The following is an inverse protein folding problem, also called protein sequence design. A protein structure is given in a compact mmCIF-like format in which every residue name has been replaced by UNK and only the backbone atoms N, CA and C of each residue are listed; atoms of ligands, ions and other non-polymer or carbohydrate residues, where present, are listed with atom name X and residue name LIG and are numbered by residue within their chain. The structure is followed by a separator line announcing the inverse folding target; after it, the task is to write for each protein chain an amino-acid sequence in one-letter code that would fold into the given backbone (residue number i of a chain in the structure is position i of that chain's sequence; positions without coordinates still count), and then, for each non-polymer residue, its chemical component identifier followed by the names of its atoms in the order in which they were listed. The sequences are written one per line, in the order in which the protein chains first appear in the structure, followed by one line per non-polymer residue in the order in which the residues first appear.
data_IF_762622570188
#
_entry.id   IF_762622570188
#
_cell.length_a   1.000
_cell.length_b   1.000
_cell.length_c   1.000
_cell.angle_alpha   90.00
_cell.angle_beta   90.00
_cell.angle_gamma   90.00
#
_symmetry.space_group_name_H-M   'P 1'
#
loop_
_entity.id
_entity.type
_entity.pdbx_description
1 polymer ?
#
# COMPACT_ATOMS: atom_id res chain seq x y z
N UNK A 1 -8.54 13.99 18.98
CA UNK A 1 -6.95 13.81 18.52
C UNK A 1 -8.05 13.54 16.80
N UNK A 2 -8.30 14.61 15.47
CA UNK A 2 -8.62 14.53 14.42
C UNK A 2 -8.09 13.92 13.67
N UNK A 3 -8.28 12.30 13.52
CA UNK A 3 -7.31 11.28 12.22
C UNK A 3 -8.53 11.98 10.89
N UNK A 4 -7.81 13.02 9.95
CA UNK A 4 -8.71 13.14 8.99
C UNK A 4 -8.98 12.19 8.64
N UNK A 5 -10.47 11.69 8.10
CA UNK A 5 -11.41 10.90 7.59
C UNK A 5 -11.12 10.50 6.18
N UNK A 6 -10.52 11.57 5.51
CA UNK A 6 -10.53 11.74 3.66
C UNK A 6 -8.99 10.62 4.07
N UNK A 7 -9.14 9.60 3.52
CA UNK A 7 -7.60 8.89 3.80
C UNK A 7 -6.85 9.35 2.93
N UNK A 8 -5.38 9.12 3.08
CA UNK A 8 -4.43 10.07 2.95
C UNK A 8 -4.26 9.76 1.01
N UNK A 9 -3.80 11.07 0.44
CA UNK A 9 -3.45 11.52 -0.70
C UNK A 9 -2.49 10.55 -1.60
N UNK A 10 -2.53 9.33 -2.02
CA UNK A 10 -1.35 8.55 -2.66
C UNK A 10 -0.89 9.39 -3.53
N UNK A 11 -1.42 10.09 -4.18
CA UNK A 11 -0.74 10.72 -5.62
C UNK A 11 0.16 11.64 -5.23
N UNK A 12 -0.24 13.03 -4.32
CA UNK A 12 0.27 13.55 -3.71
C UNK A 12 1.65 13.15 -2.99
N UNK A 13 1.41 11.86 -2.23
CA UNK A 13 2.65 11.20 -1.71
C UNK A 13 3.65 10.77 -2.69
N UNK A 14 3.25 10.16 -3.89
CA UNK A 14 4.20 9.56 -4.89
C UNK A 14 4.97 10.79 -5.30
N UNK A 15 4.26 11.54 -5.70
CA UNK A 15 4.81 13.11 -6.67
C UNK A 15 5.80 13.64 -5.24
N UNK A 16 5.45 13.90 -4.30
CA UNK A 16 6.63 14.20 -3.41
C UNK A 16 7.87 13.12 -3.38
N UNK A 17 7.87 11.80 -3.07
CA UNK A 17 8.41 11.01 -2.94
C UNK A 17 9.49 11.11 -4.60
N UNK A 18 9.19 11.33 -6.06
CA UNK A 18 9.84 11.24 -6.90
C UNK A 18 10.64 12.30 -6.43
N UNK A 19 10.35 13.32 -6.08
CA UNK A 19 11.29 14.57 -5.51
C UNK A 19 12.15 14.27 -4.74
N UNK A 20 12.30 13.51 -3.50
CA UNK A 20 12.97 13.33 -2.65
C UNK A 20 14.29 12.38 -2.63
N UNK A 21 13.69 11.49 -3.74
CA UNK A 21 14.10 9.87 -3.67
C UNK A 21 15.66 10.37 -4.48
N UNK A 22 16.52 9.59 -4.43
CA UNK A 22 17.79 9.58 -4.78
C UNK A 22 17.90 8.52 -5.97
N UNK A 23 17.29 7.19 -5.64
CA UNK A 23 16.96 6.04 -6.70
C UNK A 23 16.41 6.37 -8.20
N UNK A 24 17.04 6.24 -9.32
CA UNK A 24 16.05 6.07 -10.32
C UNK A 24 15.45 5.57 -10.66
N UNK A 25 15.50 4.02 -10.34
CA UNK A 25 14.52 2.66 -10.64
C UNK A 25 13.49 3.17 -9.59
N UNK A 26 13.12 3.97 -8.56
CA UNK A 26 12.27 4.00 -7.82
C UNK A 26 11.20 5.47 -8.17
N UNK A 27 12.22 5.94 -9.10
CA UNK A 27 11.20 7.42 -9.52
C UNK A 27 10.69 6.98 -11.03
N UNK A 28 11.22 6.17 -11.65
CA UNK A 28 10.88 5.84 -12.74
C UNK A 28 9.49 4.92 -12.50
N UNK A 29 9.52 3.82 -11.31
CA UNK A 29 8.72 2.86 -10.93
C UNK A 29 7.36 3.60 -10.87
N UNK A 30 7.78 4.97 -9.82
CA UNK A 30 6.24 5.85 -9.38
C UNK A 30 5.85 6.19 -10.83
N UNK A 31 6.62 7.38 -11.57
CA UNK A 31 6.12 7.62 -12.52
C UNK A 31 5.57 6.76 -13.37
N UNK A 32 5.64 5.66 -13.87
CA UNK A 32 4.90 4.67 -14.29
C UNK A 32 3.80 4.38 -13.87
N UNK A 33 3.58 3.95 -12.31
CA UNK A 33 2.61 3.87 -11.67
C UNK A 33 1.70 4.81 -11.93
N UNK A 34 2.06 6.16 -11.79
CA UNK A 34 0.97 7.84 -11.84
C UNK A 34 0.45 7.99 -13.49
N UNK A 35 0.97 7.53 -14.37
CA UNK A 35 0.96 7.35 -15.85
C UNK A 35 -0.05 6.41 -16.26
N UNK A 36 -0.14 5.50 -15.85
CA UNK A 36 -0.79 4.24 -15.82
C UNK A 36 -2.57 4.52 -15.73
N UNK A 37 -3.37 4.17 -16.94
CA UNK A 37 -4.87 4.58 -16.83
C UNK A 37 -5.58 3.57 -15.74
N UNK A 38 -6.34 4.27 -14.70
CA UNK A 38 -6.42 3.85 -14.00
C UNK A 38 -8.08 2.84 -13.97
N UNK A 39 -7.76 1.79 -14.75
CA UNK A 39 -8.76 0.51 -15.25
C UNK A 39 -8.49 -0.50 -14.57
N UNK A 40 -7.34 -0.76 -13.31
CA UNK A 40 -7.31 -1.77 -12.80
C UNK A 40 -6.94 -3.10 -13.31
N UNK A 41 -6.87 -3.46 -14.65
CA UNK A 41 -6.77 -4.24 -15.46
C UNK A 41 -5.51 -4.88 -14.76
N UNK A 42 -5.19 -6.25 -14.98
CA UNK A 42 -4.24 -7.15 -15.15
C UNK A 42 -2.93 -6.75 -16.04
N UNK A 43 -3.40 -6.67 -17.41
CA UNK A 43 -2.94 -6.06 -18.46
C UNK A 43 -2.12 -4.72 -18.18
N UNK A 44 -2.39 -3.75 -17.31
CA UNK A 44 -1.96 -2.81 -17.31
C UNK A 44 -1.33 -3.00 -16.02
N UNK A 45 -1.53 -3.56 -14.51
CA UNK A 45 -0.72 -3.82 -13.44
C UNK A 45 0.97 -4.84 -14.09
N UNK A 46 0.29 -5.50 -14.85
CA UNK A 46 2.13 -6.20 -15.92
C UNK A 46 2.69 -5.20 -16.41
N UNK A 47 2.41 -4.32 -16.64
CA UNK A 47 3.67 -3.26 -17.54
C UNK A 47 4.04 -2.34 -16.40
N UNK A 48 3.50 -2.71 -14.93
CA UNK A 48 4.15 -2.18 -13.64
C UNK A 48 5.96 -2.55 -13.63
N UNK A 49 5.42 -4.35 -13.55
CA UNK A 49 6.30 -5.21 -13.03
C UNK A 49 6.03 -6.58 -12.86
N UNK A 50 6.39 -7.50 -12.09
CA UNK A 50 5.88 -8.73 -11.83
C UNK A 50 6.09 -8.59 -10.17
N UNK A 51 6.30 -7.47 -9.39
CA UNK A 51 7.25 -7.48 -8.04
C UNK A 51 8.63 -8.37 -7.74
N UNK A 52 9.21 -8.68 -8.71
CA UNK A 52 10.49 -9.29 -8.46
C UNK A 52 11.79 -8.43 -7.65
N UNK A 53 11.59 -6.81 -7.97
CA UNK A 53 12.33 -6.18 -7.27
C UNK A 53 11.37 -4.87 -6.54
N UNK A 54 12.24 -4.13 -5.36
CA UNK A 54 11.10 -3.50 -4.58
C UNK A 54 10.46 -2.69 -5.44
N UNK A 55 11.16 -1.68 -6.37
CA UNK A 55 10.67 -0.93 -7.27
C UNK A 55 9.21 -1.13 -7.79
N UNK A 56 9.62 -1.91 -8.32
CA UNK A 56 8.41 -2.93 -8.89
C UNK A 56 7.25 -3.06 -7.83
N UNK A 57 7.45 -4.28 -6.52
CA UNK A 57 6.30 -3.96 -5.90
C UNK A 57 5.87 -2.49 -5.30
N UNK A 58 6.32 -1.19 -5.12
CA UNK A 58 6.03 -0.33 -4.55
C UNK A 58 5.35 -0.04 -6.16
N UNK A 59 5.65 0.42 -7.29
CA UNK A 59 4.77 0.74 -8.23
C UNK A 59 3.55 -0.03 -8.47
N UNK A 60 3.16 -1.48 -8.35
CA UNK A 60 1.88 -1.84 -8.14
C UNK A 60 1.18 -1.91 -6.70
N UNK A 61 1.84 -1.71 -5.87
CA UNK A 61 0.85 -0.91 -4.39
C UNK A 61 0.47 0.45 -4.86
N UNK A 62 1.56 1.81 -5.62
CA UNK A 62 0.99 2.81 -5.61
C UNK A 62 -0.24 2.81 -6.62
N UNK A 63 0.04 1.95 -7.95
CA UNK A 63 -1.33 1.90 -8.69
C UNK A 63 -2.42 1.38 -8.20
N UNK A 64 -2.53 0.52 -7.23
CA UNK A 64 -3.27 -0.54 -6.67
C UNK A 64 -3.95 0.78 -5.43
N UNK A 65 -3.93 1.60 -5.09
CA UNK A 65 -4.19 2.46 -4.11
C UNK A 65 -4.35 4.01 -4.70
N UNK A 66 -4.16 4.06 -5.90
CA UNK A 66 -4.85 4.87 -6.65
C UNK A 66 -5.96 4.75 -7.68
N UNK A 67 -6.16 3.23 -8.28
CA UNK A 67 -7.64 2.95 -8.34
C UNK A 67 -8.07 2.08 -7.47
N UNK A 68 -8.12 2.00 -6.50
CA UNK A 68 -8.53 1.83 -5.11
C UNK A 68 -10.33 2.04 -5.24
N UNK A 69 -11.72 1.84 -4.73
CA UNK A 69 -12.72 2.39 -4.67
C UNK A 69 -13.08 2.20 -2.94
N UNK A 70 -12.45 0.76 -2.80
CA UNK A 70 -12.30 0.57 -1.34
C UNK A 70 -11.11 -0.44 -0.98
N UNK A 71 -10.75 -1.27 0.18
CA UNK A 71 -10.04 -1.97 0.40
C UNK A 71 -9.64 -3.02 -0.35
N UNK A 72 -11.08 -3.98 -0.52
CA UNK A 72 -11.00 -5.24 -1.39
C UNK A 72 -10.95 -5.29 -3.25
N UNK A 73 -11.40 -3.87 -3.43
CA UNK A 73 -10.91 -3.32 -5.12
C UNK A 73 -9.07 -3.19 -4.82
N UNK A 74 -8.37 -2.97 -4.55
CA UNK A 74 -7.30 -1.79 -4.09
C UNK A 74 -6.42 -3.63 -4.25
N UNK A 75 -6.47 -4.38 -3.25
CA UNK A 75 -6.08 -5.94 -2.90
C UNK A 75 -6.40 -6.57 -4.06
N UNK A 76 -7.30 -6.77 -4.76
CA UNK A 76 -7.44 -7.37 -5.58
C UNK A 76 -6.49 -7.10 -7.08
N UNK A 77 -6.55 -5.71 -7.20
CA UNK A 77 -5.52 -5.21 -8.25
C UNK A 77 -3.90 -5.71 -7.98
N UNK A 78 -3.37 -5.06 -6.31
CA UNK A 78 -2.41 -5.39 -6.44
C UNK A 78 -2.01 -6.84 -6.81
N UNK A 79 -2.31 -7.95 -6.50
CA UNK A 79 -2.81 -9.26 -6.36
C UNK A 79 -2.84 -9.78 -8.18
N UNK A 80 -3.41 -9.20 -9.00
CA UNK A 80 -3.58 -8.98 -10.44
C UNK A 80 -2.45 -9.11 -11.27
N UNK A 81 -1.29 -10.09 -10.76
CA UNK A 81 -0.21 -10.76 -11.87
C UNK A 81 0.23 -11.74 -11.43
N UNK A 82 1.61 -12.24 -12.58
CA UNK A 82 1.37 -13.65 -12.60
C UNK A 82 2.78 -13.73 -11.57
N UNK A 83 3.43 -12.47 -11.06
CA UNK A 83 5.05 -12.69 -10.08
C UNK A 83 4.67 -12.37 -8.39
N UNK A 84 5.24 -11.83 -8.02
CA UNK A 84 5.59 -11.63 -6.49
C UNK A 84 4.39 -10.90 -5.34
N UNK A 85 3.09 -11.46 -5.86
CA UNK A 85 1.90 -11.09 -5.35
C UNK A 85 2.06 -10.78 -3.96
N UNK A 86 2.56 -11.56 -3.15
CA UNK A 86 2.35 -11.61 -1.57
C UNK A 86 3.05 -10.44 -1.34
N UNK A 87 4.79 -10.18 -2.02
CA UNK A 87 4.91 -8.74 -1.18
C UNK A 87 4.15 -7.85 -2.02
N UNK A 88 4.00 -7.35 -3.29
CA UNK A 88 2.91 -6.70 -3.84
C UNK A 88 1.76 -6.23 -2.82
N UNK A 89 0.88 -7.33 -2.84
CA UNK A 89 -0.47 -7.40 -1.76
C UNK A 89 -0.11 -7.02 0.05
N UNK A 90 1.21 -7.08 0.16
CA UNK A 90 1.38 -6.88 1.44
C UNK A 90 2.08 -5.43 1.73
N UNK A 91 2.74 -4.48 0.88
CA UNK A 91 3.24 -3.41 0.57
C UNK A 91 1.85 -2.12 0.18
N UNK A 92 0.60 -3.19 -0.30
CA UNK A 92 -0.23 -2.35 -1.09
C UNK A 92 -1.46 -2.35 -0.05
N UNK A 93 -1.37 -3.49 1.24
CA UNK A 93 -2.62 -3.27 2.18
C UNK A 93 -1.91 -2.10 3.21
N UNK A 94 -1.04 -2.22 3.54
CA UNK A 94 -0.28 -0.65 3.91
C UNK A 94 -0.64 0.47 3.64
N UNK A 95 -0.61 0.52 2.62
CA UNK A 95 -0.95 1.75 1.76
C UNK A 95 -2.70 2.08 1.68
N UNK A 96 -3.35 0.85 1.51
CA UNK A 96 -4.97 0.83 1.63
C UNK A 96 -5.22 1.25 3.00
N UNK A 97 -4.69 0.50 4.04
CA UNK A 97 -4.65 0.88 5.13
C UNK A 97 -5.03 2.19 5.97
N UNK A 98 -3.84 2.81 5.66
CA UNK A 98 -4.13 4.57 5.28
C UNK A 98 -5.20 5.11 4.57
N UNK A 99 -5.49 5.01 3.39
CA UNK A 99 -6.85 5.39 2.42
C UNK A 99 -8.27 4.80 3.04
N UNK A 100 -8.42 3.90 3.68
CA UNK A 100 -9.40 3.28 4.35
C UNK A 100 -9.24 3.16 5.65
N UNK A 101 -8.95 3.82 6.11
CA UNK A 101 -8.94 3.94 7.46
C UNK A 101 -10.37 3.62 8.57
N UNK A 102 -10.33 2.90 8.81
CA UNK A 102 -11.91 1.49 9.65
C UNK A 102 -12.12 0.52 8.95
N UNK A 103 -12.27 0.54 7.61
CA UNK A 103 -12.52 -0.74 7.00
C UNK A 103 -11.72 -2.03 7.10
N UNK A 104 -10.29 -1.73 7.45
CA UNK A 104 -9.12 -2.69 7.69
C UNK A 104 -9.63 -3.67 8.87
N UNK A 105 -9.91 -2.68 10.21
CA UNK A 105 -9.81 -3.86 10.98
C UNK A 105 -11.25 -4.54 11.02
N UNK A 106 -12.30 -4.46 10.37
CA UNK A 106 -13.33 -4.88 10.20
C UNK A 106 -13.77 -6.00 8.98
N UNK A 107 -12.24 -6.22 8.34
CA UNK A 107 -11.74 -6.91 7.75
C UNK A 107 -12.13 -8.48 7.76
N UNK A 108 -12.39 -9.05 6.98
CA UNK A 108 -13.18 -10.52 7.44
C UNK A 108 -11.48 -11.73 7.30
N UNK A 109 -11.16 -11.00 6.33
CA UNK A 109 -9.77 -11.67 6.14
C UNK A 109 -8.49 -11.45 7.52
N UNK A 110 -9.04 -10.64 8.55
CA UNK A 110 -8.06 -10.82 9.30
C UNK A 110 -8.10 -11.96 10.17
N UNK A 111 -9.26 -12.70 10.68
CA UNK A 111 -9.63 -13.88 11.10
C UNK A 111 -8.93 -15.06 10.19
N UNK A 112 -8.36 -14.82 8.97
CA UNK A 112 -7.47 -15.76 8.05
C UNK A 112 -6.16 -15.53 8.47
N UNK A 113 -5.48 -14.45 8.74
CA UNK A 113 -4.13 -14.60 8.91
C UNK A 113 -3.19 -15.30 9.80
N UNK A 114 -2.55 -16.03 9.64
CA UNK A 114 -1.61 -16.85 10.63
C UNK A 114 -1.04 -15.59 11.50
N UNK A 115 -0.71 -16.16 12.78
CA UNK A 115 -0.35 -15.26 13.93
C UNK A 115 -0.65 -14.11 14.07
N UNK A 116 -2.06 -13.53 13.49
CA UNK A 116 -2.85 -12.68 14.02
C UNK A 116 -2.38 -11.77 15.03
N UNK A 117 -2.65 -13.03 16.38
CA UNK A 117 -2.33 -12.34 17.65
C UNK A 117 -1.33 -11.93 18.11
N UNK A 118 0.20 -12.58 17.29
CA UNK A 118 1.02 -12.19 17.40
C UNK A 118 1.28 -10.83 16.79
N UNK A 119 1.00 -10.24 15.62
CA UNK A 119 0.99 -9.21 14.68
C UNK A 119 0.49 -8.11 15.75
N UNK A 120 -0.79 -8.34 16.08
CA UNK A 120 -1.16 -7.13 17.00
C UNK A 120 -1.15 -6.92 18.32
N UNK A 121 -0.08 -7.89 18.73
CA UNK A 121 0.93 -7.53 19.93
C UNK A 121 1.87 -7.07 19.61
N UNK A 122 2.40 -7.10 18.70
CA UNK A 122 3.90 -6.16 18.06
C UNK A 122 3.00 -4.97 17.85
N UNK A 123 2.13 -4.95 16.85
CA UNK A 123 1.61 -3.48 16.71
C UNK A 123 1.24 -2.43 17.88
N UNK A 124 0.48 -2.98 19.04
CA UNK A 124 0.40 -2.79 20.43
C UNK A 124 1.76 -2.13 20.83
N UNK A 125 2.21 -2.88 20.81
CA UNK A 125 4.01 -2.74 21.48
C UNK A 125 4.69 -1.39 20.77
N UNK A 126 4.37 -1.49 19.60
CA UNK A 126 5.18 -0.31 18.79
C UNK A 126 4.57 0.81 19.15
N UNK A 127 3.26 0.54 19.42
CA UNK A 127 2.26 1.83 19.12
C UNK A 127 2.62 2.51 20.50
N UNK A 128 2.53 1.75 21.77
CA UNK A 128 3.13 2.44 22.88
C UNK A 128 4.17 2.79 22.98
N UNK A 129 5.29 2.29 22.49
CA UNK A 129 6.61 2.67 22.41
C UNK A 129 6.73 4.04 21.78
N UNK A 130 6.20 4.33 20.17
CA UNK A 130 6.06 5.67 19.66
C UNK A 130 5.26 6.74 20.64
N UNK A 131 4.10 6.20 21.60
CA UNK A 131 3.16 7.60 21.94
C UNK A 131 4.16 8.27 23.10
N UNK A 132 4.94 6.65 24.12
CA UNK A 132 6.00 7.45 25.16
C UNK A 132 7.20 7.97 24.79
N UNK A 133 7.63 7.98 23.48
CA UNK A 133 8.62 9.20 22.53
C UNK A 133 8.11 10.21 22.16
N UNK A 134 6.90 10.49 21.82
CA UNK A 134 5.94 11.57 21.85
C UNK A 134 5.76 12.59 22.44
N UNK A 135 5.84 11.87 23.89
CA UNK A 135 5.47 12.82 25.21
C UNK A 135 6.82 13.34 26.22
N UNK A 136 7.94 12.15 25.72
CA UNK A 136 9.04 13.27 26.27
C UNK A 136 9.53 13.99 25.54
#
# INVERSE_FOLDING_TARGET
MGWDRNGADIEAAARAAINTTRSDEVKHALEKSLCAPRNGLAATVATLGQGWVAEEALAIAVYAGLCAVNLDHGLSIALKHGGDSDSTGAIAGNLLAVVFPGTVMEHPLIESVECADLIEKIVRELWADILTRAAA
#
